data_IF_091209202742
#
_entry.id   IF_091209202742
#
_cell.length_a   1.000
_cell.length_b   1.000
_cell.length_c   1.000
_cell.angle_alpha   90.00
_cell.angle_beta   90.00
_cell.angle_gamma   90.00
#
_symmetry.space_group_name_H-M   'P 1'
#
loop_
_entity.id
_entity.type
_entity.pdbx_description
1 polymer ?
#
# COMPACT_ATOMS: atom_id res chain seq x y z
N UNK A 1 1.08 31.27 13.08
CA UNK A 1 1.73 31.49 11.53
C UNK A 1 1.90 30.28 11.18
N UNK A 2 2.28 28.91 11.85
CA UNK A 2 2.81 27.63 10.61
C UNK A 2 1.01 27.47 9.54
N UNK A 3 -0.06 28.11 9.98
CA UNK A 3 -1.19 27.48 9.43
C UNK A 3 -1.61 28.23 8.56
N UNK A 4 -0.96 29.78 8.18
CA UNK A 4 -1.00 30.44 7.14
C UNK A 4 -0.36 30.01 5.39
N UNK A 5 0.98 29.95 6.53
CA UNK A 5 2.26 28.79 5.39
C UNK A 5 1.82 27.96 4.91
N UNK A 6 1.32 27.01 5.67
CA UNK A 6 0.96 25.84 5.61
C UNK A 6 -0.39 25.65 4.43
N UNK A 7 -1.10 26.31 4.41
CA UNK A 7 -2.51 26.82 3.75
C UNK A 7 -2.10 27.33 2.33
N UNK A 8 -1.43 28.20 2.46
CA UNK A 8 -0.58 28.47 0.81
C UNK A 8 0.42 27.82 0.56
N UNK A 9 0.77 26.68 0.96
CA UNK A 9 1.60 25.57 -0.05
C UNK A 9 0.72 24.81 -0.19
N UNK A 10 -0.59 24.42 0.33
CA UNK A 10 -1.37 23.37 0.25
C UNK A 10 -2.09 24.17 -1.12
N UNK A 11 -2.53 25.61 -1.32
CA UNK A 11 -3.22 25.68 -2.20
C UNK A 11 -2.25 25.61 -3.71
N UNK A 12 -0.92 25.98 -3.58
CA UNK A 12 0.06 25.78 -4.38
C UNK A 12 -0.38 24.40 -5.44
N UNK A 13 -0.32 23.17 -4.12
CA UNK A 13 -0.29 21.78 -4.57
C UNK A 13 -1.61 21.49 -5.25
N UNK A 14 -2.26 22.19 -4.53
CA UNK A 14 -4.27 21.50 -5.09
C UNK A 14 -4.01 22.00 -6.40
N UNK A 15 -3.57 22.58 -6.72
CA UNK A 15 -3.49 24.02 -7.97
C UNK A 15 -2.72 22.95 -8.98
N UNK A 16 -1.52 22.16 -9.04
CA UNK A 16 -0.60 21.50 -9.52
C UNK A 16 -0.08 20.37 -9.74
N UNK A 17 -0.94 19.26 -8.56
CA UNK A 17 -1.10 18.10 -8.32
C UNK A 17 -2.56 17.47 -9.23
N UNK A 18 -2.17 16.54 -10.10
CA UNK A 18 -2.93 15.61 -10.74
C UNK A 18 -4.05 15.49 -9.73
N UNK A 19 -5.35 15.64 -10.42
CA UNK A 19 -6.73 14.93 -9.41
C UNK A 19 -6.83 13.68 -8.86
N UNK A 20 -5.59 12.92 -8.21
CA UNK A 20 -5.61 11.53 -8.01
C UNK A 20 -5.24 11.27 -6.75
N UNK A 21 -5.52 12.04 -5.89
CA UNK A 21 -5.08 12.20 -4.05
C UNK A 21 -6.34 13.43 -3.55
N UNK A 22 -7.28 12.56 -2.95
CA UNK A 22 -8.41 13.60 -2.18
C UNK A 22 -7.46 13.21 -0.51
N UNK A 23 -7.52 14.30 0.13
CA UNK A 23 -6.89 13.84 1.53
C UNK A 23 -8.08 14.59 2.76
N UNK A 24 -8.96 14.10 3.13
CA UNK A 24 -10.24 14.60 3.68
C UNK A 24 -9.99 14.19 5.59
N UNK A 25 -11.16 15.02 6.58
CA UNK A 25 -11.29 14.68 7.52
C UNK A 25 -12.12 13.85 7.70
N UNK A 26 -12.21 12.97 8.76
CA UNK A 26 -13.63 12.05 9.16
C UNK A 26 -14.84 12.41 10.19
N UNK A 27 -15.86 12.17 9.78
CA UNK A 27 -16.96 12.64 10.86
C UNK A 27 -16.57 11.39 12.08
N UNK A 28 -15.38 10.98 12.09
CA UNK A 28 -15.71 9.38 13.17
C UNK A 28 -15.25 9.83 14.66
N UNK A 29 -16.65 9.26 15.65
CA UNK A 29 -16.25 9.85 16.98
C UNK A 29 -14.95 9.12 17.38
N UNK A 30 -14.41 9.90 18.46
CA UNK A 30 -13.16 9.11 18.80
C UNK A 30 -12.96 7.51 19.64
N UNK A 31 -14.21 7.45 19.74
CA UNK A 31 -14.19 5.83 20.37
C UNK A 31 -14.14 5.07 19.09
N UNK A 32 -14.74 5.26 17.72
CA UNK A 32 -14.30 4.96 16.74
C UNK A 32 -12.74 5.15 16.04
N UNK A 33 -12.42 6.15 16.16
CA UNK A 33 -11.18 6.11 16.06
C UNK A 33 -9.97 5.10 16.52
N UNK A 34 -10.20 5.32 17.79
CA UNK A 34 -9.62 4.03 18.30
C UNK A 34 -9.36 2.87 17.99
N UNK A 35 -10.61 1.92 17.65
CA UNK A 35 -10.73 0.96 17.11
C UNK A 35 -9.50 0.82 15.80
N UNK A 36 -10.04 1.79 14.77
CA UNK A 36 -9.34 2.06 13.75
C UNK A 36 -7.75 2.04 13.61
N UNK A 37 -6.94 2.86 14.87
CA UNK A 37 -5.82 2.65 15.57
C UNK A 37 -5.43 1.35 15.98
N UNK A 38 -5.88 0.88 16.43
CA UNK A 38 -6.35 -0.81 17.13
C UNK A 38 -5.82 -1.72 16.05
N UNK A 39 -6.68 -1.89 14.87
CA UNK A 39 -7.01 -2.14 13.97
C UNK A 39 -5.37 -2.10 12.87
N UNK A 40 -5.18 -0.74 12.54
CA UNK A 40 -3.96 -0.59 12.03
C UNK A 40 -2.11 -1.18 12.55
N UNK A 41 -2.57 -0.65 14.53
CA UNK A 41 -1.58 -1.47 14.97
C UNK A 41 -1.51 -3.17 15.02
N UNK A 42 -2.42 -4.01 15.08
CA UNK A 42 -2.55 -5.53 14.75
C UNK A 42 -2.10 -5.46 13.14
N UNK A 43 -2.39 -4.67 12.22
CA UNK A 43 -1.73 -4.93 10.77
C UNK A 43 -0.19 -4.32 10.54
N UNK A 44 0.17 -3.55 11.30
CA UNK A 44 1.40 -3.40 11.57
C UNK A 44 2.42 -4.20 12.25
N UNK A 45 2.08 -4.78 13.22
CA UNK A 45 2.64 -5.87 14.08
C UNK A 45 2.52 -7.26 12.98
N UNK A 46 1.56 -7.51 12.29
CA UNK A 46 1.76 -8.58 11.40
C UNK A 46 2.46 -8.53 10.06
N UNK A 47 2.53 -7.24 9.62
CA UNK A 47 3.83 -7.00 8.31
C UNK A 47 4.77 -6.68 8.81
N UNK A 48 5.40 -6.05 10.07
CA UNK A 48 6.46 -6.33 10.81
C UNK A 48 7.42 -7.86 10.86
N UNK A 49 6.09 -8.69 11.57
CA UNK A 49 6.59 -10.13 11.05
C UNK A 49 6.80 -10.54 9.63
N UNK A 50 6.05 -10.37 8.30
CA UNK A 50 6.04 -10.49 7.48
C UNK A 50 7.34 -9.75 6.80
N UNK A 51 7.74 -8.58 7.23
CA UNK A 51 9.25 -7.78 7.06
C UNK A 51 10.40 -8.46 7.37
N UNK A 52 10.02 -8.99 8.94
CA UNK A 52 11.13 -10.21 9.19
C UNK A 52 11.73 -11.20 8.53
N UNK A 53 10.50 -12.04 7.62
CA UNK A 53 10.90 -13.54 7.00
C UNK A 53 11.50 -13.22 5.84
N UNK A 54 10.97 -12.08 5.02
CA UNK A 54 11.36 -11.39 3.95
C UNK A 54 12.83 -11.09 3.80
N UNK A 55 13.47 -9.96 5.17
CA UNK A 55 13.76 -9.30 5.19
C UNK A 55 15.19 -10.68 5.43
N UNK A 56 15.12 -11.51 6.16
CA UNK A 56 16.24 -12.53 6.59
C UNK A 56 16.41 -13.27 5.22
N UNK A 57 15.40 -13.54 4.34
CA UNK A 57 15.48 -14.63 3.11
C UNK A 57 16.05 -13.76 2.16
N UNK A 58 16.03 -12.02 2.15
CA UNK A 58 16.52 -11.22 0.83
C UNK A 58 18.08 -11.17 1.58
N UNK A 59 18.08 -11.17 2.57
CA UNK A 59 19.97 -11.17 3.37
C UNK A 59 20.35 -12.11 3.49
N UNK A 60 20.02 -13.27 3.03
CA UNK A 60 20.97 -14.70 2.97
C UNK A 60 21.00 -14.95 1.45
N UNK A 61 20.22 -14.27 0.45
CA UNK A 61 20.06 -14.39 -1.08
C UNK A 61 21.60 -13.57 -1.34
N UNK A 62 21.80 -11.98 -0.60
CA UNK A 62 22.71 -10.99 -1.06
C UNK A 62 24.35 -11.43 -0.21
N UNK A 63 24.15 -12.62 0.84
CA UNK A 63 25.26 -12.94 1.28
C UNK A 63 26.31 -14.23 0.49
N UNK A 64 25.10 -14.76 -0.78
CA UNK A 64 25.60 -15.82 -1.38
C UNK A 64 26.61 -15.06 -2.78
N UNK A 65 27.90 -15.62 -2.34
CA UNK A 65 28.84 -15.48 -3.43
C UNK A 65 28.58 -15.48 -4.98
N UNK A 66 27.89 -16.61 -4.95
CA UNK A 66 26.90 -17.09 -6.59
C UNK A 66 26.59 -16.24 -7.10
N UNK A 67 25.32 -15.89 -6.16
CA UNK A 67 23.88 -14.27 -6.23
C UNK A 67 24.93 -13.16 -6.71
N UNK A 68 25.61 -12.83 -5.72
CA UNK A 68 26.44 -11.30 -6.15
C UNK A 68 27.44 -11.71 -7.44
N UNK A 69 28.17 -12.62 -7.54
CA UNK A 69 28.59 -13.04 -9.12
C UNK A 69 27.40 -12.74 -10.47
N UNK A 70 26.47 -13.93 -10.32
CA UNK A 70 25.53 -13.47 -11.30
C UNK A 70 24.90 -12.04 -11.24
N UNK A 71 24.73 -11.39 -9.95
CA UNK A 71 24.53 -10.33 -10.10
C UNK A 71 25.19 -9.18 -11.11
N UNK A 72 26.07 -9.03 -10.76
CA UNK A 72 27.73 -8.69 -11.07
C UNK A 72 27.45 -8.65 -13.12
N UNK A 73 27.73 -10.04 -13.09
CA UNK A 73 27.71 -10.73 -14.78
C UNK A 73 26.19 -10.37 -15.42
N UNK A 74 25.07 -10.05 -14.55
CA UNK A 74 23.96 -9.70 -15.58
C UNK A 74 24.30 -8.10 -15.57
N UNK A 75 24.44 -7.41 -15.02
CA UNK A 75 24.57 -5.94 -14.97
C UNK A 75 25.69 -5.84 -16.27
N UNK A 76 26.78 -6.67 -16.47
CA UNK A 76 27.79 -6.18 -17.61
C UNK A 76 27.57 -6.63 -18.69
N UNK A 77 26.46 -7.45 -19.28
CA UNK A 77 26.67 -8.45 -20.21
C UNK A 77 25.45 -7.25 -21.12
N UNK A 78 25.87 -7.11 -22.40
CA UNK A 78 24.86 -6.74 -22.61
C UNK A 78 24.10 -7.23 -24.25
N UNK A 79 24.30 -8.83 -24.51
CA UNK A 79 23.99 -9.55 -25.53
C UNK A 79 22.91 -9.94 -24.44
N UNK A 80 21.93 -9.50 -25.42
CA UNK A 80 20.46 -9.94 -24.51
C UNK A 80 19.93 -11.35 -24.41
N UNK A 81 20.43 -12.66 -24.98
CA UNK A 81 20.40 -14.15 -24.83
C UNK A 81 21.24 -14.41 -23.80
N UNK A 82 22.01 -14.27 -23.74
CA UNK A 82 22.60 -14.27 -22.60
C UNK A 82 22.43 -13.57 -21.01
N UNK A 83 21.78 -12.42 -21.51
CA UNK A 83 21.13 -11.74 -20.47
C UNK A 83 19.64 -12.21 -20.05
N UNK A 84 19.23 -13.10 -20.56
CA UNK A 84 17.92 -14.01 -20.32
C UNK A 84 18.34 -15.17 -19.91
N UNK A 85 19.46 -16.05 -20.46
CA UNK A 85 20.04 -16.83 -19.52
C UNK A 85 20.38 -16.70 -17.67
N UNK A 86 21.22 -15.93 -17.51
CA UNK A 86 21.43 -14.92 -16.40
C UNK A 86 20.00 -14.59 -15.66
N UNK A 87 19.11 -13.99 -16.11
CA UNK A 87 18.10 -13.77 -15.55
C UNK A 87 17.01 -14.92 -15.17
N UNK A 88 17.22 -16.22 -15.94
CA UNK A 88 16.58 -17.26 -15.70
C UNK A 88 17.65 -17.63 -13.91
N UNK A 89 18.48 -17.74 -13.75
CA UNK A 89 19.57 -18.48 -12.69
C UNK A 89 19.38 -17.63 -11.74
N UNK A 90 19.45 -16.11 -11.65
CA UNK A 90 18.82 -15.11 -10.60
C UNK A 90 17.38 -15.70 -10.54
N UNK A 91 16.89 -15.98 -11.13
CA UNK A 91 15.23 -15.78 -10.66
C UNK A 91 15.46 -17.35 -9.74
N UNK A 92 15.65 -18.67 -10.40
CA UNK A 92 15.66 -19.94 -9.82
C UNK A 92 16.18 -19.66 -8.27
N UNK A 93 17.17 -18.69 -8.01
CA UNK A 93 18.35 -18.57 -6.72
C UNK A 93 17.35 -17.84 -6.07
N UNK A 94 16.21 -16.79 -6.43
CA UNK A 94 15.38 -15.87 -5.51
C UNK A 94 14.30 -17.05 -5.10
N UNK A 95 13.93 -18.07 -6.12
CA UNK A 95 12.89 -19.32 -5.21
C UNK A 95 13.49 -20.25 -4.61
N UNK A 96 14.84 -20.92 -4.57
CA UNK A 96 15.07 -21.15 -3.69
C UNK A 96 15.40 -20.69 -2.21
N UNK A 97 15.84 -19.02 -2.37
CA UNK A 97 16.12 -18.39 -1.03
C UNK A 97 14.26 -17.87 -0.49
N UNK A 98 13.20 -18.36 -1.54
CA UNK A 98 11.75 -17.87 -0.73
C UNK A 98 11.43 -16.37 -0.99
N UNK A 99 12.20 -15.71 -1.98
CA UNK A 99 12.08 -14.15 -1.75
C UNK A 99 11.81 -14.03 -3.62
N UNK A 100 10.29 -14.85 -2.99
CA UNK A 100 8.92 -14.55 -4.21
C UNK A 100 7.88 -14.11 -3.66
N UNK A 101 6.99 -13.15 -4.89
CA UNK A 101 6.02 -12.88 -4.65
C UNK A 101 4.92 -14.10 -3.78
N UNK A 102 4.35 -14.90 -4.09
CA UNK A 102 4.20 -16.25 -3.58
C UNK A 102 4.47 -16.60 -2.11
N UNK A 103 5.80 -17.07 -2.01
CA UNK A 103 6.22 -17.05 -0.45
C UNK A 103 5.46 -15.63 0.52
N UNK A 104 5.74 -14.97 -0.24
CA UNK A 104 5.03 -13.55 1.11
C UNK A 104 3.84 -13.35 0.77
N UNK A 105 2.89 -13.77 0.27
CA UNK A 105 1.63 -13.88 0.11
C UNK A 105 1.08 -15.58 1.24
N UNK A 106 1.58 -16.40 0.98
CA UNK A 106 1.22 -17.33 1.67
C UNK A 106 2.19 -17.55 3.23
N UNK A 107 2.98 -16.52 3.17
CA UNK A 107 3.71 -16.79 4.99
C UNK A 107 2.57 -15.09 5.37
N UNK A 108 2.05 -14.84 4.85
CA UNK A 108 1.03 -13.57 5.20
C UNK A 108 -0.18 -14.03 5.95
N UNK A 109 -0.42 -15.10 5.22
CA UNK A 109 -1.88 -16.43 5.51
C UNK A 109 -1.83 -16.30 7.42
N UNK A 110 -1.04 -17.20 7.71
CA UNK A 110 -0.80 -17.85 9.28
C UNK A 110 -0.92 -16.71 10.34
N UNK A 111 0.03 -15.52 9.44
CA UNK A 111 0.40 -14.30 10.29
C UNK A 111 -1.20 -13.10 10.27
N UNK A 112 -1.73 -13.27 9.27
CA UNK A 112 -2.97 -12.70 9.41
C UNK A 112 -3.77 -13.01 10.48
N UNK A 113 -4.34 -14.81 10.44
CA UNK A 113 -4.68 -15.30 11.36
C UNK A 113 -4.09 -15.04 12.70
N UNK A 114 -2.66 -15.05 13.01
CA UNK A 114 -2.54 -14.98 14.61
C UNK A 114 -2.77 -13.58 15.21
N UNK A 115 -2.66 -12.71 14.27
CA UNK A 115 -2.97 -10.93 14.60
C UNK A 115 -4.31 -10.89 14.74
N UNK A 116 -5.45 -11.42 14.03
CA UNK A 116 -6.75 -11.84 14.20
C UNK A 116 -6.88 -10.30 12.84
N UNK A 117 -6.22 -10.35 11.65
CA UNK A 117 -6.61 -9.45 10.88
C UNK A 117 -7.39 -10.13 9.49
N UNK A 118 -8.39 -9.21 8.89
CA UNK A 118 -9.31 -9.50 8.02
C UNK A 118 -7.96 -10.28 6.83
N UNK A 119 -9.14 -10.72 5.70
CA UNK A 119 -7.97 -11.36 4.68
C UNK A 119 -7.33 -10.12 3.16
N UNK A 120 -8.35 -9.14 3.66
CA UNK A 120 -7.82 -8.39 2.30
C UNK A 120 -7.28 -7.38 2.88
N UNK A 121 -7.03 -6.94 4.33
CA UNK A 121 -5.67 -5.67 4.89
C UNK A 121 -4.40 -7.28 4.90
N UNK A 122 -4.49 -7.91 5.03
CA UNK A 122 -3.55 -9.05 5.22
C UNK A 122 -2.87 -9.22 3.87
N UNK A 123 -3.74 -9.04 2.67
CA UNK A 123 -3.36 -9.47 1.55
C UNK A 123 -2.85 -7.96 0.77
N UNK A 124 -3.49 -7.19 1.40
CA UNK A 124 -2.86 -5.37 0.58
C UNK A 124 -1.57 -5.20 1.42
N UNK A 125 -1.28 -5.45 3.06
CA UNK A 125 -0.47 -5.14 3.43
C UNK A 125 0.84 -5.90 3.04
N UNK A 126 0.87 -7.31 2.68
CA UNK A 126 1.84 -8.58 1.61
C UNK A 126 2.12 -7.61 0.48
N UNK A 127 1.27 -7.07 0.04
CA UNK A 127 1.66 -6.32 -1.41
C UNK A 127 2.26 -5.20 -1.01
N UNK A 128 1.99 -4.42 -0.13
CA UNK A 128 2.87 -3.32 0.30
C UNK A 128 4.46 -3.73 0.06
N UNK A 129 4.37 -4.96 1.41
CA UNK A 129 5.82 -5.24 1.77
C UNK A 129 6.74 -5.73 0.46
N UNK A 130 5.63 -6.70 -0.46
CA UNK A 130 5.91 -7.37 -1.52
C UNK A 130 6.74 -6.19 -2.32
N UNK A 131 6.22 -4.90 -2.53
CA UNK A 131 6.79 -3.91 -3.65
C UNK A 131 7.68 -2.82 -3.02
N UNK A 132 8.45 -3.24 -1.36
CA UNK A 132 9.45 -3.16 -0.97
C UNK A 132 10.60 -3.90 -1.20
N UNK A 133 9.91 -5.10 -1.40
CA UNK A 133 11.36 -6.34 -1.53
C UNK A 133 11.96 -6.12 -3.17
N UNK A 134 10.64 -5.86 -4.19
CA UNK A 134 11.16 -5.87 -5.41
C UNK A 134 12.05 -4.62 -5.74
N UNK A 135 11.43 -3.26 -5.03
CA UNK A 135 12.14 -2.15 -5.18
C UNK A 135 13.45 -2.52 -4.72
N UNK A 136 13.99 -3.33 -4.01
CA UNK A 136 15.32 -3.98 -3.32
C UNK A 136 16.02 -4.79 -4.05
N UNK A 137 15.23 -5.38 -4.96
CA UNK A 137 15.52 -6.33 -6.11
C UNK A 137 15.70 -5.55 -7.24
N UNK A 138 15.32 -4.65 -7.81
CA UNK A 138 15.37 -4.39 -9.16
C UNK A 138 15.11 -2.84 -9.45
N UNK A 139 15.29 -2.41 -8.03
CA UNK A 139 15.08 -0.42 -7.94
C UNK A 139 16.44 -0.04 -7.32
N UNK A 140 16.17 0.89 -7.06
CA UNK A 140 17.09 1.87 -5.86
C UNK A 140 17.22 1.43 -4.21
N UNK A 141 16.51 0.15 -4.25
CA UNK A 141 16.23 -0.13 -2.78
C UNK A 141 17.16 -0.35 -1.95
N UNK A 142 17.61 -0.32 -0.91
CA UNK A 142 18.90 -0.98 0.12
C UNK A 142 18.24 -1.38 0.92
N UNK A 143 17.40 -1.01 1.78
CA UNK A 143 16.68 -1.99 2.65
C UNK A 143 15.32 -2.42 3.02
N UNK A 144 14.80 -3.08 3.14
CA UNK A 144 13.02 -3.16 4.05
C UNK A 144 12.70 -2.68 5.01
N UNK A 145 12.34 -1.85 5.59
CA UNK A 145 12.10 -1.24 7.00
C UNK A 145 11.34 -1.95 8.00
N UNK A 146 11.11 -1.99 8.89
CA UNK A 146 9.88 -2.16 9.72
C UNK A 146 9.41 -0.92 9.79
N UNK A 147 7.53 -0.70 9.99
CA UNK A 147 7.12 0.12 10.57
C UNK A 147 6.95 0.20 11.79
N UNK A 148 6.96 1.41 12.57
CA UNK A 148 7.52 2.14 13.86
C UNK A 148 5.70 2.15 14.37
N UNK A 149 6.08 1.76 15.82
CA UNK A 149 4.27 2.14 16.38
C UNK A 149 4.16 3.59 16.43
N UNK A 150 2.80 4.19 16.29
CA UNK A 150 2.38 5.57 16.17
C UNK A 150 2.82 6.67 14.95
N UNK A 151 3.88 5.84 14.48
CA UNK A 151 4.07 6.69 13.19
C UNK A 151 3.26 6.10 12.55
N UNK A 152 2.30 7.28 11.36
CA UNK A 152 1.62 7.45 10.35
C UNK A 152 0.79 5.62 10.61
N UNK A 153 0.11 5.79 11.07
CA UNK A 153 -0.90 4.28 11.33
C UNK A 153 -1.73 4.18 10.20
N UNK A 154 -1.53 3.51 9.74
CA UNK A 154 -2.51 3.31 8.23
C UNK A 154 -3.34 1.97 7.73
N UNK A 155 -4.64 2.05 7.32
CA UNK A 155 -5.23 0.86 6.97
C UNK A 155 -5.42 1.42 5.32
N UNK A 156 -5.45 0.29 4.78
CA UNK A 156 -5.49 0.38 3.19
C UNK A 156 -6.36 -1.00 2.95
N UNK A 157 -7.07 -0.17 1.70
CA UNK A 157 -8.43 -1.15 0.88
C UNK A 157 -7.78 -1.23 -0.38
N UNK A 158 -7.91 -1.86 -0.88
CA UNK A 158 -7.38 -2.28 -3.06
C UNK A 158 -8.74 -2.21 -3.22
N UNK A 159 -9.57 -2.45 -3.46
CA UNK A 159 -10.90 -2.47 -4.26
C UNK A 159 -11.82 -1.61 -3.24
N UNK A 160 -12.77 -1.55 -3.99
CA UNK A 160 -13.87 -0.07 -3.47
C UNK A 160 -15.04 -1.06 -3.10
N UNK A 161 -15.18 -1.97 -2.61
CA UNK A 161 -16.00 -2.63 -2.63
C UNK A 161 -15.75 -3.55 -1.53
N UNK A 162 -14.56 -3.95 -1.00
CA UNK A 162 -13.79 -4.84 0.08
C UNK A 162 -13.01 -3.56 1.18
N UNK A 163 -12.98 -4.32 2.44
CA UNK A 163 -12.33 -4.02 3.45
C UNK A 163 -12.54 -2.58 3.79
N UNK A 164 -12.65 -1.50 3.10
CA UNK A 164 -12.83 -0.10 3.46
C UNK A 164 -14.40 0.08 2.08
N UNK A 165 -15.53 -0.40 2.06
CA UNK A 165 -16.05 0.30 0.79
C UNK A 165 -16.83 1.34 1.25
N UNK A 166 -16.45 1.95 0.10
CA UNK A 166 -17.48 3.49 -0.36
C UNK A 166 -18.52 3.02 -0.59
N UNK A 167 -19.58 4.10 -0.53
CA UNK A 167 -21.64 4.20 -0.82
C UNK A 167 -21.67 5.41 -0.62
N UNK A 168 -22.90 5.64 -1.93
CA UNK A 168 -23.21 7.08 -1.59
C UNK A 168 -24.82 7.20 -0.82
N UNK A 169 -25.02 7.75 0.31
CA UNK A 169 -26.01 7.90 1.10
C UNK A 169 -26.61 9.46 1.35
N UNK A 170 -28.08 9.62 1.57
CA UNK A 170 -28.47 11.05 1.66
C UNK A 170 -27.19 11.86 0.56
N UNK A 171 -27.15 12.02 -0.63
CA UNK A 171 -25.77 12.60 -1.29
C UNK A 171 -24.63 12.92 -0.97
N UNK A 172 -24.19 11.98 0.19
CA UNK A 172 -23.20 11.90 0.86
C UNK A 172 -22.07 10.76 0.36
N UNK A 173 -20.61 10.74 0.14
CA UNK A 173 -19.90 9.62 0.82
C UNK A 173 -20.07 9.45 2.60
N UNK A 174 -19.86 8.21 1.93
CA UNK A 174 -20.11 7.15 3.51
C UNK A 174 -19.06 5.79 3.18
N UNK A 175 -18.19 5.68 4.12
CA UNK A 175 -17.29 4.70 3.89
C UNK A 175 -17.70 3.38 5.28
N UNK A 176 -17.34 2.30 5.33
CA UNK A 176 -17.64 1.29 6.20
C UNK A 176 -16.20 0.70 6.73
N UNK A 177 -15.44 0.49 7.90
CA UNK A 177 -14.76 -0.26 7.90
C UNK A 177 -15.47 -1.20 9.33
N UNK A 178 -15.40 -2.70 9.19
CA UNK A 178 -15.97 -3.51 9.64
C UNK A 178 -17.57 -3.01 10.25
N UNK A 179 -18.07 -3.15 11.52
CA UNK A 179 -19.29 -2.23 12.12
C UNK A 179 -19.58 -0.97 11.77
N UNK A 180 -18.55 0.01 11.83
CA UNK A 180 -18.26 1.38 11.76
C UNK A 180 -18.60 1.96 10.75
N UNK A 181 -19.59 2.64 10.35
CA UNK A 181 -19.62 3.72 9.13
C UNK A 181 -19.64 4.70 9.71
N UNK A 182 -18.89 5.97 8.42
CA UNK A 182 -18.42 7.17 9.04
C UNK A 182 -18.30 7.78 7.48
N UNK A 183 -18.59 9.16 7.20
CA UNK A 183 -18.48 9.63 6.62
C UNK A 183 -17.20 10.72 6.26
N UNK A 184 -16.88 11.93 5.86
CA UNK A 184 -16.15 13.03 5.23
C UNK A 184 -16.35 14.34 6.13
N UNK A 185 -15.83 14.46 6.31
CA UNK A 185 -15.47 16.27 6.72
C UNK A 185 -14.84 16.97 5.24
N UNK A 186 -15.20 17.80 4.79
CA UNK A 186 -15.16 19.01 3.84
C UNK A 186 -15.21 20.53 4.29
N UNK A 187 -13.73 20.59 4.46
CA UNK A 187 -13.22 21.87 4.78
C UNK A 187 -12.49 22.84 3.63
N UNK A 188 -12.47 22.85 2.71
CA UNK A 188 -12.19 23.48 1.89
C UNK A 188 -13.05 23.40 0.42
N UNK A 189 -12.93 24.53 -0.54
CA UNK A 189 -13.65 24.41 -2.07
C UNK A 189 -12.91 23.02 -2.84
N UNK A 190 -11.97 22.94 -2.70
CA UNK A 190 -11.23 22.14 -3.48
C UNK A 190 -11.47 20.55 -2.91
N UNK A 191 -11.51 20.40 -1.52
CA UNK A 191 -12.48 18.91 -1.47
C UNK A 191 -14.13 19.05 -1.44
N UNK A 192 -14.64 19.57 -1.44
CA UNK A 192 -15.62 19.80 -2.20
C UNK A 192 -16.48 19.34 -3.67
N UNK A 193 -15.41 20.71 -4.49
CA UNK A 193 -15.68 20.10 -5.34
C UNK A 193 -15.32 18.36 -6.11
N UNK A 194 -14.06 18.19 -5.48
CA UNK A 194 -13.07 16.48 -5.77
C UNK A 194 -14.27 15.88 -5.55
N UNK A 195 -15.32 16.07 -3.69
CA UNK A 195 -16.42 14.77 -3.41
C UNK A 195 -17.15 15.04 -4.41
N UNK A 196 -17.78 16.30 -4.89
CA UNK A 196 -19.01 16.37 -5.70
C UNK A 196 -18.87 15.39 -7.10
N UNK A 197 -17.47 15.36 -7.65
CA UNK A 197 -16.79 14.74 -9.04
C UNK A 197 -17.58 13.28 -8.54
N UNK A 198 -16.58 12.74 -6.88
CA UNK A 198 -16.70 10.97 -6.98
C UNK A 198 -17.90 10.43 -6.50
N UNK A 199 -18.89 11.78 -6.22
CA UNK A 199 -20.08 11.47 -5.55
C UNK A 199 -20.89 11.16 -7.07
N UNK A 200 -20.84 12.53 -8.05
CA UNK A 200 -21.18 12.17 -9.74
C UNK A 200 -21.02 10.71 -10.38
N UNK A 201 -19.93 10.68 -10.05
CA UNK A 201 -19.30 9.30 -10.55
C UNK A 201 -19.73 8.27 -10.16
N UNK A 202 -19.96 7.73 -8.84
CA UNK A 202 -20.77 6.84 -8.10
C UNK A 202 -22.22 6.80 -8.01
N UNK A 203 -22.82 7.88 -8.59
CA UNK A 203 -24.37 7.92 -8.63
C UNK A 203 -24.69 7.69 -9.98
N UNK A 204 -23.44 8.12 -11.06
CA UNK A 204 -23.63 7.88 -13.00
C UNK A 204 -23.09 6.76 -13.13
N UNK A 205 -22.24 5.92 -12.71
CA UNK A 205 -21.16 5.20 -13.56
C UNK A 205 -20.92 4.75 -14.44
N UNK A 206 -22.46 4.20 -14.83
CA UNK A 206 -22.24 3.55 -16.19
C UNK A 206 -22.52 4.92 -17.32
N UNK A 207 -23.09 5.95 -17.15
CA UNK A 207 -23.20 7.09 -17.85
C UNK A 207 -21.69 7.61 -18.26
N UNK A 208 -20.98 7.71 -16.96
CA UNK A 208 -19.62 8.38 -17.00
C UNK A 208 -18.59 7.52 -17.67
N UNK A 209 -18.65 5.79 -17.51
CA UNK A 209 -17.84 5.23 -17.79
C UNK A 209 -17.84 4.90 -19.82
N UNK A 210 -19.25 4.98 -20.55
CA UNK A 210 -19.49 5.24 -21.46
C UNK A 210 -18.75 6.46 -22.31
N UNK A 211 -19.01 7.41 -22.16
CA UNK A 211 -18.25 8.51 -22.21
C UNK A 211 -17.02 8.89 -22.45
N UNK A 212 -16.02 8.15 -21.78
CA UNK A 212 -14.44 8.11 -21.44
C UNK A 212 -14.09 7.32 -23.06
#
# INVERSE_FOLDING_TARGET
>A
MIDKEYNKILKQYHKLSDRHILVVETDMPYSDVFKVVSLSNKIRRAGNELVRLMRKNYDQLLRTKRYRKLLFLYGITEDKSKRKILANQLNEMRKSYNVTWDYCRTSMIPIGKKYSIDAVFALTKAEDIWRGVEKCLYGNGNTIHFSKYGELPCIRAKQINRGIPVSVKDDKLQFKLGKTAFGIQVNDRFQQDEADDILTYLTESEIVDHKA
#
